data_IF_481206507351
#
_entry.id   IF_481206507351
#
_cell.length_a   1.000
_cell.length_b   1.000
_cell.length_c   1.000
_cell.angle_alpha   90.00
_cell.angle_beta   90.00
_cell.angle_gamma   90.00
#
_symmetry.space_group_name_H-M   'P 1'
#
loop_
_entity.id
_entity.type
_entity.pdbx_description
1 polymer ?
#
# COMPACT_ATOMS: atom_id res chain seq x y z
N UNK A 1 6.26 11.98 27.34
CA UNK A 1 5.29 11.52 26.67
C UNK A 1 5.55 11.72 25.34
N UNK A 2 4.98 10.48 24.70
CA UNK A 2 4.63 11.01 23.29
C UNK A 2 3.42 11.00 22.96
N UNK A 3 2.90 12.16 22.69
CA UNK A 3 1.56 12.58 22.25
C UNK A 3 1.07 11.87 21.04
N UNK A 4 0.37 10.90 21.15
CA UNK A 4 -0.03 10.22 20.02
C UNK A 4 -1.48 10.75 19.12
N UNK A 5 -0.96 12.31 18.95
CA UNK A 5 -1.91 12.88 18.40
C UNK A 5 -2.48 12.46 16.76
N UNK A 6 -2.43 11.03 16.36
CA UNK A 6 -2.73 10.64 15.21
C UNK A 6 -4.00 9.80 15.13
N UNK A 7 -4.66 10.30 14.37
CA UNK A 7 -5.94 9.28 13.89
C UNK A 7 -6.12 8.02 13.11
N UNK A 8 -6.74 7.35 13.67
CA UNK A 8 -6.91 5.94 13.08
C UNK A 8 -8.37 5.51 12.19
N UNK A 9 -8.28 5.16 11.30
CA UNK A 9 -9.40 4.45 10.08
C UNK A 9 -9.66 2.70 10.67
N UNK A 10 -10.80 2.23 10.56
CA UNK A 10 -10.45 1.21 10.80
C UNK A 10 -11.89 0.59 9.16
N UNK A 11 -11.22 0.16 8.74
CA UNK A 11 -12.14 -0.17 7.30
C UNK A 11 -13.12 -1.36 7.57
N UNK A 12 -14.02 -1.72 6.62
CA UNK A 12 -15.31 -2.79 6.30
C UNK A 12 -14.44 -3.99 6.96
N UNK A 13 -14.62 -4.85 8.20
CA UNK A 13 -14.49 -6.37 8.52
C UNK A 13 -15.46 -7.63 7.38
N UNK A 14 -16.73 -6.95 6.76
CA UNK A 14 -17.73 -7.61 6.59
C UNK A 14 -17.59 -8.49 4.94
N UNK A 15 -18.25 -9.48 5.02
CA UNK A 15 -18.11 -10.38 4.12
C UNK A 15 -16.52 -10.78 3.68
N UNK A 16 -15.71 -11.14 4.53
CA UNK A 16 -14.05 -11.28 4.42
C UNK A 16 -14.23 -12.40 5.54
N UNK A 17 -13.30 -13.25 5.25
CA UNK A 17 -12.66 -14.81 6.01
C UNK A 17 -11.08 -14.72 6.03
N UNK A 18 -10.10 -13.97 5.09
CA UNK A 18 -8.79 -14.31 5.18
C UNK A 18 -8.11 -13.45 6.11
N UNK A 19 -7.84 -13.57 7.57
CA UNK A 19 -6.60 -13.06 8.36
C UNK A 19 -5.39 -12.93 7.88
N UNK A 20 -4.80 -13.34 6.70
CA UNK A 20 -3.62 -13.52 6.20
C UNK A 20 -3.81 -12.12 5.38
N UNK A 21 -4.64 -11.48 4.86
CA UNK A 21 -4.64 -9.97 4.05
C UNK A 21 -5.09 -9.14 5.08
N UNK A 22 -5.43 -9.15 6.24
CA UNK A 22 -5.60 -7.86 6.98
C UNK A 22 -3.98 -7.24 6.56
N UNK A 23 -4.20 -5.70 7.28
CA UNK A 23 -2.80 -4.68 6.79
C UNK A 23 -3.06 -3.50 7.19
N UNK A 24 -2.00 -2.94 7.58
CA UNK A 24 -2.06 -1.80 8.31
C UNK A 24 -1.55 -0.92 7.05
N UNK A 25 -1.70 0.44 6.65
CA UNK A 25 -1.27 1.11 5.36
C UNK A 25 -1.89 2.48 5.59
N UNK A 26 -1.61 3.32 4.97
CA UNK A 26 -1.90 4.54 5.11
C UNK A 26 -3.25 4.77 3.88
N UNK A 27 -4.03 5.73 4.06
CA UNK A 27 -5.31 5.91 3.70
C UNK A 27 -4.77 6.30 1.83
N UNK A 28 -4.14 7.03 1.40
CA UNK A 28 -3.89 6.92 0.17
C UNK A 28 -3.58 5.77 -0.84
N UNK A 29 -2.87 4.65 0.26
CA UNK A 29 -2.73 3.64 -0.80
C UNK A 29 -3.73 2.65 -1.02
N UNK A 30 -5.02 3.03 0.30
CA UNK A 30 -5.94 1.89 0.31
C UNK A 30 -7.29 2.16 -0.85
N UNK A 31 -7.00 1.08 -1.95
CA UNK A 31 -7.50 1.07 -3.16
C UNK A 31 -8.66 -0.19 -3.21
N UNK A 32 -8.28 -0.69 -2.62
CA UNK A 32 -9.67 -2.26 -2.88
C UNK A 32 -10.63 -2.10 -2.01
N UNK A 33 -10.43 -1.44 -0.61
CA UNK A 33 -11.48 -1.55 0.08
C UNK A 33 -12.98 -0.67 -0.06
N UNK A 34 -13.62 -0.95 -0.22
CA UNK A 34 -14.81 -0.27 -0.62
C UNK A 34 -14.89 0.91 -0.07
N UNK A 35 -15.38 1.37 1.59
CA UNK A 35 -14.83 2.39 2.73
C UNK A 35 -14.31 2.41 2.54
N UNK A 36 -12.90 2.02 2.73
CA UNK A 36 -11.47 3.18 2.70
C UNK A 36 -11.38 4.02 1.48
N UNK A 37 -11.69 3.57 0.26
CA UNK A 37 -12.00 4.32 -1.08
C UNK A 37 -12.95 5.52 -0.74
N UNK A 38 -14.16 5.13 -0.09
CA UNK A 38 -15.41 6.70 0.09
C UNK A 38 -14.66 7.29 1.02
N UNK A 39 -13.89 6.38 2.13
CA UNK A 39 -13.62 7.74 3.05
C UNK A 39 -12.62 8.68 2.71
N UNK A 40 -11.14 8.12 1.78
CA UNK A 40 -10.37 8.56 1.07
C UNK A 40 -10.70 9.75 0.31
N UNK A 41 -12.01 9.13 -0.59
CA UNK A 41 -12.44 10.62 -1.36
C UNK A 41 -13.05 11.85 -1.00
N UNK A 42 -13.74 11.51 0.45
CA UNK A 42 -14.50 12.31 1.33
C UNK A 42 -13.32 13.11 2.01
N UNK A 43 -12.24 12.95 2.55
CA UNK A 43 -11.38 13.16 3.21
C UNK A 43 -10.45 14.26 2.24
N UNK A 44 -10.00 13.74 1.17
CA UNK A 44 -9.69 14.47 -0.37
C UNK A 44 -10.95 15.70 -0.62
N UNK A 45 -11.93 15.44 -1.13
CA UNK A 45 -12.77 16.45 -1.20
C UNK A 45 -13.07 17.32 -0.22
N UNK A 46 -13.46 16.88 1.09
CA UNK A 46 -14.02 18.15 2.43
C UNK A 46 -13.03 18.80 3.07
N UNK A 47 -12.02 17.69 2.84
CA UNK A 47 -10.52 18.81 4.08
C UNK A 47 -9.66 18.91 3.46
N UNK A 48 -9.16 18.61 1.84
CA UNK A 48 -8.02 18.71 1.21
C UNK A 48 -6.77 17.45 1.83
N UNK A 49 -7.38 16.42 2.79
CA UNK A 49 -6.57 15.47 3.05
C UNK A 49 -5.75 14.26 2.26
N UNK A 50 -4.74 13.60 2.10
CA UNK A 50 -4.07 13.07 0.69
C UNK A 50 -3.65 11.80 1.64
N UNK A 51 -3.03 11.96 2.39
CA UNK A 51 -2.37 11.02 3.52
C UNK A 51 -2.32 11.62 5.04
N UNK A 52 -1.50 11.06 6.17
CA UNK A 52 -1.15 10.82 7.15
C UNK A 52 -2.21 10.19 7.96
N UNK A 53 -3.29 9.58 7.45
CA UNK A 53 -3.96 8.67 8.45
C UNK A 53 -3.88 7.37 8.37
N UNK A 54 -3.59 6.46 9.53
CA UNK A 54 -3.28 4.89 9.33
C UNK A 54 -4.62 4.05 9.35
N UNK A 55 -4.86 3.38 8.32
CA UNK A 55 -6.00 2.32 8.49
C UNK A 55 -5.47 1.07 8.52
N UNK A 56 -6.38 0.59 9.01
CA UNK A 56 -6.60 -0.85 8.79
C UNK A 56 -7.59 -1.30 8.42
N UNK A 57 -7.34 -2.36 7.00
CA UNK A 57 -7.66 -2.88 6.42
C UNK A 57 -7.76 -4.19 5.91
N UNK A 58 -8.88 -4.62 5.02
CA UNK A 58 -8.31 -6.01 4.15
C UNK A 58 -8.32 -6.12 2.82
N UNK A 59 -7.52 -6.73 2.18
CA UNK A 59 -7.21 -6.72 0.53
C UNK A 59 -7.72 -7.60 0.15
N UNK A 60 -8.94 -8.46 1.03
CA UNK A 60 -9.63 -9.42 0.20
C UNK A 60 -10.85 -9.08 -0.29
N UNK A 61 -10.97 -9.69 -1.60
CA UNK A 61 -12.20 -8.75 -2.19
C UNK A 61 -13.42 -9.54 -1.38
N UNK A 62 -14.46 -8.83 -0.79
CA UNK A 62 -15.89 -8.87 -0.51
C UNK A 62 -16.60 -10.43 -0.82
N UNK A 63 -16.18 -11.71 -0.45
CA UNK A 63 -17.23 -13.19 -0.61
C UNK A 63 -18.37 -12.93 -1.39
N UNK A 64 -19.04 -12.37 -0.43
CA UNK A 64 -20.74 -12.39 -0.33
C UNK A 64 -21.32 -10.49 -0.64
N UNK A 65 -22.11 -10.76 -1.60
CA UNK A 65 -23.24 -9.75 -1.54
C UNK A 65 -24.38 -9.21 -0.44
N UNK A 66 -25.09 -8.33 -0.32
CA UNK A 66 -25.96 -7.80 0.30
C UNK A 66 -27.14 -9.08 -0.26
N UNK A 67 -27.84 -9.98 0.40
CA UNK A 67 -29.04 -10.65 0.13
C UNK A 67 -30.09 -9.86 -0.66
N UNK A 68 -30.33 -10.09 -1.89
CA UNK A 68 -32.37 -9.67 -2.59
C UNK A 68 -33.42 -9.52 -1.70
N UNK A 69 -33.92 -8.71 -1.63
CA UNK A 69 -35.00 -8.62 -0.57
C UNK A 69 -35.90 -9.43 -0.73
N UNK A 70 -36.39 -9.61 -2.10
CA UNK A 70 -37.48 -10.81 -2.69
C UNK A 70 -36.99 -12.49 -2.26
N UNK A 71 -35.16 -12.70 -1.72
CA UNK A 71 -35.16 -13.85 -0.86
C UNK A 71 -35.55 -14.36 0.51
N UNK A 72 -36.14 -12.93 0.83
CA UNK A 72 -36.38 -12.66 2.64
C UNK A 72 -37.75 -13.59 2.85
N UNK A 73 -37.93 -14.63 3.38
CA UNK A 73 -39.77 -15.03 3.74
C UNK A 73 -39.94 -14.05 4.96
N UNK A 74 -40.85 -13.50 4.45
CA UNK A 74 -41.39 -12.62 5.60
C UNK A 74 -41.42 -11.14 5.83
N UNK A 75 -42.02 -10.60 6.46
CA UNK A 75 -42.09 -8.73 6.28
C UNK A 75 -40.69 -8.29 7.04
N UNK A 76 -39.84 -7.73 5.91
CA UNK A 76 -38.10 -7.01 6.67
C UNK A 76 -38.09 -6.55 7.69
N UNK A 77 -39.06 -5.74 8.32
CA UNK A 77 -39.10 -5.29 9.45
C UNK A 77 -39.00 -6.54 10.68
N UNK A 78 -39.05 -7.59 10.80
CA UNK A 78 -38.93 -8.88 11.31
C UNK A 78 -37.52 -9.23 11.62
N UNK A 79 -36.84 -8.72 10.62
CA UNK A 79 -35.64 -8.71 10.79
C UNK A 79 -34.75 -7.45 11.70
N UNK A 80 -35.15 -6.42 11.76
CA UNK A 80 -34.61 -5.35 12.15
C UNK A 80 -34.51 -5.96 14.52
N UNK A 81 -33.12 -6.24 14.51
CA UNK A 81 -32.54 -6.30 15.85
C UNK A 81 -33.17 -5.27 16.90
N UNK A 82 -32.72 -3.58 15.68
CA UNK A 82 -32.78 -2.78 16.51
C UNK A 82 -33.33 -1.49 15.83
N UNK A 83 -34.16 -0.90 15.78
CA UNK A 83 -34.84 0.55 15.42
C UNK A 83 -34.28 1.19 14.59
N UNK A 84 -34.01 1.37 13.48
CA UNK A 84 -33.61 2.12 12.35
C UNK A 84 -31.95 1.33 11.90
N UNK A 85 -31.95 0.40 12.32
CA UNK A 85 -30.97 -0.93 12.13
C UNK A 85 -30.61 -1.56 10.38
N UNK A 86 -29.93 -1.51 9.88
CA UNK A 86 -30.10 -2.04 8.40
C UNK A 86 -30.95 -3.70 8.67
N UNK A 87 -31.95 -3.66 8.09
CA UNK A 87 -32.44 -4.85 7.89
C UNK A 87 -31.49 -6.05 7.15
N UNK A 88 -30.29 -5.51 6.53
CA UNK A 88 -29.39 -6.68 4.99
C UNK A 88 -28.30 -6.24 6.03
N UNK A 89 -27.66 -7.20 7.24
CA UNK A 89 -26.37 -7.35 7.28
C UNK A 89 -25.60 -8.01 6.30
N UNK A 90 -24.49 -7.03 6.58
CA UNK A 90 -23.23 -8.22 5.51
C UNK A 90 -23.08 -9.18 6.82
N UNK A 91 -23.06 -10.13 6.20
CA UNK A 91 -22.04 -11.04 7.30
C UNK A 91 -21.29 -10.50 7.58
N UNK A 92 -20.43 -10.60 8.97
CA UNK A 92 -19.07 -11.06 9.51
C UNK A 92 -18.79 -11.84 10.26
N UNK A 93 -17.23 -12.44 9.66
CA UNK A 93 -16.86 -13.31 10.46
C UNK A 93 -16.43 -12.72 11.41
N UNK A 94 -16.29 -13.47 13.06
CA UNK A 94 -16.36 -12.46 14.18
C UNK A 94 -14.67 -12.53 14.76
N UNK A 95 -13.94 -13.46 13.85
CA UNK A 95 -12.67 -13.52 14.09
C UNK A 95 -11.75 -12.27 13.12
N UNK A 96 -12.49 -11.59 12.39
CA UNK A 96 -11.74 -10.67 11.06
C UNK A 96 -12.37 -9.11 11.89
N UNK A 97 -13.28 -8.33 12.64
CA UNK A 97 -13.15 -7.72 13.32
C UNK A 97 -12.31 -7.57 14.59
N UNK A 98 -11.77 -8.74 15.31
CA UNK A 98 -10.95 -9.14 16.52
C UNK A 98 -9.84 -8.91 16.16
N UNK A 99 -9.06 -9.49 15.04
CA UNK A 99 -7.81 -8.96 14.03
C UNK A 99 -7.62 -7.95 14.10
N UNK A 100 -8.04 -7.17 13.14
CA UNK A 100 -8.45 -5.90 12.59
C UNK A 100 -7.97 -4.67 13.81
N UNK A 101 -8.89 -4.78 15.12
CA UNK A 101 -8.32 -4.20 16.44
C UNK A 101 -6.97 -4.57 16.97
N UNK A 102 -6.41 -5.89 17.19
CA UNK A 102 -5.50 -6.54 17.30
C UNK A 102 -3.99 -5.76 16.50
N UNK A 103 -4.59 -5.97 15.37
CA UNK A 103 -3.70 -4.96 14.42
C UNK A 103 -3.22 -3.60 14.66
N UNK A 104 -4.43 -2.85 14.85
CA UNK A 104 -4.34 -1.45 15.35
C UNK A 104 -4.03 -1.79 17.01
N UNK A 105 -4.21 -2.21 17.91
CA UNK A 105 -3.54 -1.98 19.07
C UNK A 105 -2.25 -2.50 18.77
N UNK A 106 -1.70 -3.83 18.85
CA UNK A 106 -0.16 -3.57 18.41
C UNK A 106 0.53 -2.64 17.34
N UNK A 107 0.14 -2.26 16.58
CA UNK A 107 0.86 -0.67 15.77
C UNK A 107 0.86 0.47 16.69
N UNK A 108 -0.45 0.69 17.22
CA UNK A 108 -0.33 1.49 19.04
C UNK A 108 0.52 1.81 20.02
N UNK A 109 0.71 0.41 19.94
CA UNK A 109 1.48 -0.11 21.36
C UNK A 109 3.38 0.28 20.67
N UNK A 110 3.27 -0.32 20.02
CA UNK A 110 4.99 -0.27 19.29
C UNK A 110 5.28 1.43 19.12
N UNK A 111 4.25 2.16 18.66
CA UNK A 111 4.41 3.81 18.05
C UNK A 111 4.95 4.26 19.74
N UNK A 112 3.90 4.02 20.51
CA UNK A 112 3.94 4.31 22.38
C UNK A 112 5.26 4.07 22.78
N UNK A 113 5.61 2.71 22.67
CA UNK A 113 7.06 2.47 22.77
C UNK A 113 7.95 2.89 22.55
N UNK A 114 7.73 3.65 21.18
CA UNK A 114 9.08 4.09 20.54
C UNK A 114 9.89 2.72 19.20
N UNK A 115 9.14 1.92 19.52
CA UNK A 115 9.74 0.89 18.60
C UNK A 115 9.29 0.74 16.99
N UNK A 116 10.44 0.03 16.50
CA UNK A 116 10.18 0.17 14.98
C UNK A 116 8.84 -0.33 14.44
N UNK A 117 7.90 -0.23 13.88
CA UNK A 117 6.88 -0.92 12.81
C UNK A 117 6.72 -0.69 11.48
N UNK A 118 7.03 -1.25 10.84
CA UNK A 118 7.52 -1.37 9.18
C UNK A 118 6.33 -2.74 8.91
N UNK A 119 4.94 -1.67 8.24
CA UNK A 119 3.47 -2.67 7.77
C UNK A 119 4.51 -2.53 6.39
N UNK A 120 4.05 -4.40 5.94
CA UNK A 120 3.94 -4.52 4.49
C UNK A 120 3.41 -3.53 3.44
N UNK A 121 3.83 -3.10 2.52
CA UNK A 121 3.12 -2.53 1.70
C UNK A 121 2.04 -2.70 0.93
N UNK A 122 0.59 -2.32 1.12
CA UNK A 122 -0.75 -2.58 0.24
C UNK A 122 -0.95 -2.82 -1.46
N UNK A 123 0.49 -1.79 -2.26
CA UNK A 123 0.17 -1.76 -3.57
C UNK A 123 1.13 -3.34 -3.89
N UNK A 124 0.66 -3.72 -5.50
CA UNK A 124 0.97 -4.37 -5.98
C UNK A 124 1.73 -3.90 -7.18
N UNK A 125 3.08 -4.45 -7.79
CA UNK A 125 3.39 -4.27 -8.69
C UNK A 125 3.74 -5.87 -9.67
N UNK A 126 3.35 -5.17 -10.96
CA UNK A 126 3.47 -6.61 -12.13
C UNK A 126 4.73 -7.54 -11.78
N UNK A 127 4.61 -8.73 -12.58
CA UNK A 127 6.12 -8.66 -12.71
C UNK A 127 6.88 -8.42 -14.24
N UNK A 128 5.95 -8.11 -15.21
CA UNK A 128 5.93 -7.65 -16.07
C UNK A 128 7.02 -6.09 -15.86
N UNK A 129 6.32 -5.29 -14.87
CA UNK A 129 7.06 -3.86 -14.50
C UNK A 129 8.55 -4.30 -14.20
N UNK A 130 8.97 -5.66 -13.11
CA UNK A 130 10.13 -6.01 -12.75
C UNK A 130 11.31 -5.96 -13.79
N UNK A 131 10.80 -6.75 -14.56
CA UNK A 131 11.43 -6.83 -15.91
C UNK A 131 12.02 -6.13 -16.72
N UNK A 132 10.91 -4.85 -17.06
CA UNK A 132 11.45 -4.27 -17.88
C UNK A 132 11.83 -2.84 -16.87
N UNK A 133 12.34 -2.93 -15.82
CA UNK A 133 12.61 -2.26 -15.13
C UNK A 133 14.43 -2.79 -15.27
N UNK A 134 14.43 -4.13 -14.86
CA UNK A 134 15.31 -4.49 -15.27
C UNK A 134 16.35 -4.89 -16.59
N UNK A 135 15.57 -4.46 -17.81
CA UNK A 135 16.03 -4.26 -19.08
C UNK A 135 16.73 -3.07 -19.14
N UNK A 136 15.64 -1.95 -18.60
CA UNK A 136 15.78 -0.26 -18.64
C UNK A 136 17.63 0.01 -18.05
N UNK A 137 17.48 -0.93 -17.33
CA UNK A 137 18.69 -0.67 -16.12
C UNK A 137 20.14 -1.33 -17.21
N UNK A 138 19.81 -3.08 -17.46
CA UNK A 138 20.91 -3.41 -18.65
C UNK A 138 21.41 -2.38 -19.97
N UNK A 139 20.58 -1.90 -20.63
CA UNK A 139 20.36 -0.44 -21.44
C UNK A 139 21.24 0.28 -21.04
N UNK A 140 21.02 1.17 -19.67
CA UNK A 140 21.67 2.00 -18.98
C UNK A 140 22.77 1.76 -18.92
N UNK A 141 23.24 0.32 -18.47
CA UNK A 141 24.61 0.53 -18.01
C UNK A 141 25.63 0.05 -19.19
N UNK A 142 24.93 -0.22 -20.21
CA UNK A 142 25.70 -0.20 -21.60
C UNK A 142 26.09 0.97 -22.15
N UNK A 143 24.90 1.87 -22.62
CA UNK A 143 24.84 3.37 -23.17
C UNK A 143 25.47 4.57 -22.67
N UNK A 144 25.68 4.41 -20.92
CA UNK A 144 25.97 5.20 -20.12
C UNK A 144 27.78 4.99 -19.75
N UNK A 145 27.67 4.05 -19.16
CA UNK A 145 28.77 3.48 -18.06
C UNK A 145 29.44 2.29 -19.35
N UNK A 146 29.10 1.65 -20.25
CA UNK A 146 30.12 1.27 -21.20
C UNK A 146 30.20 -0.68 -20.76
N UNK A 147 29.15 -0.63 -19.55
CA UNK A 147 29.03 -2.12 -19.25
C UNK A 147 28.63 -3.40 -19.95
N UNK A 148 29.33 -4.07 -20.94
CA UNK A 148 28.48 -4.55 -21.48
C UNK A 148 28.00 -6.44 -20.79
N UNK A 149 29.04 -6.35 -19.73
CA UNK A 149 28.70 -7.86 -18.78
C UNK A 149 26.95 -7.09 -17.85
N UNK A 150 26.23 -6.07 -17.86
CA UNK A 150 25.40 -5.44 -17.02
C UNK A 150 25.58 -5.33 -16.14
N UNK A 151 24.81 -5.05 -14.89
CA UNK A 151 24.15 -4.54 -13.55
C UNK A 151 25.03 -5.94 -13.25
N UNK A 152 25.24 -6.11 -11.70
CA UNK A 152 25.86 -6.82 -10.95
C UNK A 152 24.55 -6.80 -10.00
N UNK A 153 22.96 -7.26 -10.34
CA UNK A 153 21.88 -7.57 -9.72
C UNK A 153 20.85 -8.54 -10.82
N UNK A 154 19.94 -9.30 -10.12
CA UNK A 154 19.29 -9.93 -10.66
C UNK A 154 17.70 -9.29 -10.99
N UNK A 155 16.76 -10.72 -11.22
CA UNK A 155 15.19 -9.69 -11.11
C UNK A 155 14.96 -9.50 -9.74
N UNK A 156 15.24 -10.62 -8.85
CA UNK A 156 15.19 -10.56 -7.31
C UNK A 156 15.31 -9.39 -6.38
N UNK A 157 16.80 -9.41 -7.03
CA UNK A 157 17.42 -7.68 -6.10
C UNK A 157 16.60 -6.72 -6.95
N UNK A 158 16.15 -6.61 -8.03
CA UNK A 158 15.10 -5.43 -8.53
C UNK A 158 14.17 -5.42 -7.71
N UNK A 159 13.24 -6.45 -7.53
CA UNK A 159 12.16 -7.12 -6.90
C UNK A 159 11.95 -6.28 -5.83
N UNK A 160 13.30 -6.51 -4.76
CA UNK A 160 13.31 -6.69 -3.19
C UNK A 160 14.01 -5.05 -3.42
N UNK A 161 14.83 -4.20 -3.93
CA UNK A 161 14.91 -2.94 -4.00
C UNK A 161 13.77 -2.20 -4.26
N UNK A 162 12.67 -2.31 -5.32
CA UNK A 162 11.94 -1.63 -5.79
C UNK A 162 10.49 -2.12 -4.93
N UNK A 163 9.97 -2.65 -4.70
CA UNK A 163 8.88 -3.23 -3.41
C UNK A 163 9.10 -2.85 -1.75
N UNK A 164 10.64 -3.07 -1.43
CA UNK A 164 10.54 -3.59 0.06
C UNK A 164 11.78 -2.03 0.45
N UNK A 165 12.46 -2.03 -0.23
CA UNK A 165 13.47 -0.52 0.19
C UNK A 165 12.55 0.80 -0.57
N UNK A 166 12.46 1.20 -1.34
CA UNK A 166 11.65 2.29 -2.22
C UNK A 166 9.84 2.35 -2.44
N UNK A 167 9.45 1.52 -2.23
CA UNK A 167 7.84 1.01 -2.03
C UNK A 167 7.10 1.65 -3.09
N UNK A 168 7.97 1.40 -4.66
CA UNK A 168 7.39 1.88 -5.61
C UNK A 168 7.42 3.40 -6.05
N UNK A 169 8.54 4.16 -4.82
CA UNK A 169 8.31 5.07 -4.93
C UNK A 169 10.12 5.79 -6.12
N UNK A 170 9.70 6.76 -6.01
CA UNK A 170 11.06 7.05 -6.27
C UNK A 170 11.81 8.00 -5.30
N UNK A 171 13.28 8.46 -5.29
CA UNK A 171 14.09 9.01 -4.44
C UNK A 171 14.01 10.48 -4.45
N UNK A 172 13.44 10.93 -5.72
CA UNK A 172 13.09 12.19 -6.02
C UNK A 172 11.33 12.43 -6.13
N UNK A 173 10.61 12.59 -5.11
CA UNK A 173 9.41 13.19 -4.79
C UNK A 173 8.85 12.78 -3.00
N UNK A 174 7.89 13.29 -2.85
CA UNK A 174 7.24 12.92 -1.57
C UNK A 174 7.02 11.31 -1.35
N UNK A 175 7.20 10.86 -0.39
CA UNK A 175 6.77 9.27 -0.17
C UNK A 175 5.33 9.16 0.19
N UNK A 176 4.72 9.61 -0.86
CA UNK A 176 2.92 9.84 -1.29
C UNK A 176 2.78 9.23 -2.53
N UNK A 177 1.69 8.11 -2.45
CA UNK A 177 1.38 7.75 -4.12
C UNK A 177 0.93 9.05 -4.65
N UNK A 178 1.33 9.72 -5.54
CA UNK A 178 0.85 10.77 -6.55
C UNK A 178 -0.75 10.37 -6.77
N UNK A 179 -1.43 11.51 -6.44
CA UNK A 179 -2.76 10.98 -6.90
C UNK A 179 -3.45 11.14 -8.20
N UNK A 180 -3.91 9.71 -8.13
CA UNK A 180 -4.00 9.05 -9.52
C UNK A 180 -4.06 7.68 -9.85
N UNK A 181 -2.71 7.27 -9.12
CA UNK A 181 -1.67 6.29 -9.15
C UNK A 181 -2.48 4.92 -8.44
N UNK A 182 -3.27 5.62 -7.63
CA UNK A 182 -4.15 4.65 -6.54
C UNK A 182 -5.24 3.54 -7.41
N UNK A 183 -5.45 3.52 -7.99
CA UNK A 183 -5.83 2.23 -9.19
C UNK A 183 -5.74 0.77 -8.50
N UNK A 184 -6.74 0.67 -7.49
CA UNK A 184 -6.88 -0.82 -7.23
C UNK A 184 -5.36 -1.41 -6.88
N UNK A 185 -4.65 -1.00 -6.01
CA UNK A 185 -3.65 -1.35 -5.41
C UNK A 185 -2.09 -1.44 -6.84
N UNK A 186 -2.69 -1.02 -7.72
CA UNK A 186 -1.60 -1.46 -8.84
C UNK A 186 -0.73 0.07 -9.21
N UNK A 187 0.57 -0.50 -8.52
CA UNK A 187 1.27 1.28 -8.17
C UNK A 187 2.12 0.51 -10.08
N UNK A 188 2.20 2.31 -10.98
CA UNK A 188 2.71 1.93 -12.04
C UNK A 188 4.33 2.10 -12.24
N UNK A 189 5.48 1.87 -11.97
CA UNK A 189 6.43 1.69 -12.31
C UNK A 189 7.08 2.45 -13.59
N UNK A 190 6.21 2.92 -14.69
CA UNK A 190 6.74 3.49 -15.69
C UNK A 190 7.54 4.82 -15.88
N UNK A 191 7.36 5.04 -14.36
CA UNK A 191 7.91 6.74 -14.39
C UNK A 191 9.39 6.40 -13.13
N UNK A 192 9.40 5.57 -13.09
CA UNK A 192 10.90 4.68 -12.31
C UNK A 192 11.80 4.34 -13.23
N UNK A 193 13.18 4.60 -12.88
CA UNK A 193 14.12 4.44 -13.60
C UNK A 193 14.98 4.05 -12.31
N UNK A 194 15.94 2.82 -13.04
CA UNK A 194 17.05 2.58 -11.88
C UNK A 194 18.26 3.29 -12.07
N UNK A 195 19.63 3.12 -11.59
CA UNK A 195 20.72 3.49 -11.98
C UNK A 195 21.43 3.20 -11.11
N UNK A 196 22.80 3.31 -11.38
CA UNK A 196 23.92 2.18 -10.53
C UNK A 196 24.17 3.71 -9.51
N UNK A 197 24.81 2.78 -8.08
CA UNK A 197 24.88 3.98 -7.12
C UNK A 197 26.42 3.66 -6.64
N UNK A 198 27.23 4.55 -6.73
CA UNK A 198 28.58 4.92 -6.13
C UNK A 198 28.51 6.25 -4.98
N UNK A 199 29.17 5.19 -3.99
CA UNK A 199 29.18 6.24 -3.09
C UNK A 199 30.40 6.95 -2.78
N UNK A 200 31.34 7.14 -3.62
CA UNK A 200 32.40 8.19 -3.99
C UNK A 200 32.20 9.26 -4.66
N UNK A 201 30.93 8.67 -5.67
CA UNK A 201 30.66 10.31 -6.75
C UNK A 201 29.17 11.35 -5.79
N UNK A 202 29.35 12.45 -5.94
CA UNK A 202 28.67 13.43 -5.66
C UNK A 202 26.70 12.93 -6.26
N UNK A 203 25.87 13.37 -5.35
CA UNK A 203 24.33 13.19 -5.53
C UNK A 203 24.39 13.77 -6.51
N UNK A 204 23.56 12.77 -7.83
CA UNK A 204 23.58 13.66 -8.90
C UNK A 204 22.40 12.82 -9.90
N UNK A 205 21.51 12.84 -10.91
CA UNK A 205 20.34 12.56 -12.02
C UNK A 205 21.20 10.90 -11.74
N UNK A 206 22.19 10.55 -12.09
CA UNK A 206 22.80 9.30 -12.50
C UNK A 206 23.74 8.81 -11.12
N UNK A 207 23.19 9.02 -9.95
CA UNK A 207 24.27 8.77 -8.96
C UNK A 207 23.37 9.07 -7.77
N UNK A 208 22.32 8.70 -7.22
CA UNK A 208 21.60 9.40 -6.26
C UNK A 208 21.10 8.05 -5.65
N UNK A 209 21.06 7.94 -4.39
CA UNK A 209 21.07 6.56 -3.21
C UNK A 209 20.41 7.45 -1.83
N UNK A 210 19.35 6.61 -1.14
CA UNK A 210 18.87 6.57 0.14
C UNK A 210 18.43 5.34 0.44
N UNK A 211 19.82 4.26 0.94
CA UNK A 211 19.31 3.04 2.20
C UNK A 211 20.52 2.58 2.01
N UNK A 212 21.43 2.43 3.19
CA UNK A 212 22.22 2.61 4.00
C UNK A 212 22.82 0.57 3.68
N UNK A 213 22.04 -0.01 2.91
CA UNK A 213 22.14 -1.80 3.37
C UNK A 213 22.12 -2.49 1.94
N UNK A 214 22.36 -1.92 0.62
CA UNK A 214 22.15 -2.65 -0.49
C UNK A 214 22.99 -2.38 -1.63
N UNK A 215 24.25 -2.76 -1.77
CA UNK A 215 25.47 -2.06 -2.53
C UNK A 215 24.66 -2.20 -4.34
N UNK A 216 24.04 -1.48 -4.69
CA UNK A 216 24.57 -0.78 -6.21
C UNK A 216 23.39 -0.52 -6.67
N UNK A 217 21.90 -0.08 -6.55
CA UNK A 217 20.80 0.51 -7.69
C UNK A 217 20.08 0.76 -6.92
N UNK A 218 19.55 2.20 -7.24
CA UNK A 218 18.53 3.28 -6.79
C UNK A 218 17.65 3.69 -7.76
N UNK A 219 16.22 3.91 -7.15
CA UNK A 219 15.63 4.17 -7.82
C UNK A 219 15.15 5.70 -8.41
N UNK A 220 15.21 6.19 -9.78
CA UNK A 220 14.76 7.49 -9.48
C UNK A 220 13.49 7.97 -10.81
N UNK A 221 13.17 9.03 -10.83
CA UNK A 221 12.25 9.57 -11.95
C UNK A 221 12.91 9.40 -13.18
N UNK A 222 11.66 9.29 -14.23
CA UNK A 222 12.24 9.13 -15.40
C UNK A 222 12.77 10.64 -16.20
N UNK A 223 12.94 10.94 -17.40
CA UNK A 223 13.37 11.98 -18.00
C UNK A 223 11.81 12.59 -18.39
#
# INVERSE_FOLDING_TARGET
MVEVNQMWVCCSAGAKADPSRVRIADISECGSDPLARTVRRGLRKLHGIFSGIQVVLSTERPRCTLRPVEELEGNPLDYQVIPNFRVRPIPVLGTIPAIFGMAAASHILCTLAQQPYTPDPVFRIADKQYVALLERLRQREEVVFGNNAGPEVDLEDVMYIVREVWRGLSAKGPRIAPVGLDRAHNRPTSHLTLTRWDAGKPATVNNLGRSGLLHRVAVMPGP
#
